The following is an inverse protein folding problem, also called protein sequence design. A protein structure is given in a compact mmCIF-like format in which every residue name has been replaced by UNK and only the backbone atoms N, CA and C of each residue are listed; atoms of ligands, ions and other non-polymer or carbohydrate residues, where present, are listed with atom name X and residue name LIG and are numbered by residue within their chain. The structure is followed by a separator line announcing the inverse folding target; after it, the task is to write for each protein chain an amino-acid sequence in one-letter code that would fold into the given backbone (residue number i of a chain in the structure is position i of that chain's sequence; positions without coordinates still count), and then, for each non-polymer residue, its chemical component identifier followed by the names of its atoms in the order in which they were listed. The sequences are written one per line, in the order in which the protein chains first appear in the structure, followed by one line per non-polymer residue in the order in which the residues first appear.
data_IF_300620516388
#
_entry.id   IF_300620516388
#
_cell.length_a   1.000
_cell.length_b   1.000
_cell.length_c   1.000
_cell.angle_alpha   90.00
_cell.angle_beta   90.00
_cell.angle_gamma   90.00
#
_symmetry.space_group_name_H-M   'P 1'
#
loop_
_entity.id
_entity.type
_entity.pdbx_description
1 polymer ?
#
# COMPACT_ATOMS: atom_id res chain seq x y z
N UNK A 1 -1.72 11.37 -19.50
CA UNK A 1 -1.97 11.09 -18.22
C UNK A 1 -0.19 10.98 -17.82
N UNK A 2 -0.14 11.96 -16.77
CA UNK A 2 1.35 11.57 -15.85
C UNK A 2 0.88 10.82 -15.39
N UNK A 3 2.51 10.44 -14.15
CA UNK A 3 2.40 9.37 -12.82
C UNK A 3 1.81 10.20 -12.06
N UNK A 4 1.71 11.07 -12.33
CA UNK A 4 1.08 12.20 -10.78
C UNK A 4 -0.56 12.55 -10.90
N UNK A 5 -0.33 12.69 -12.03
CA UNK A 5 -2.24 12.28 -12.29
C UNK A 5 -2.92 10.99 -11.77
N UNK A 6 -2.19 10.44 -12.09
CA UNK A 6 -2.74 8.83 -11.68
C UNK A 6 -2.49 8.65 -10.35
N UNK A 7 -1.38 9.12 -9.76
CA UNK A 7 -1.49 8.91 -8.24
C UNK A 7 -2.75 9.86 -7.44
N UNK A 8 -3.12 11.00 -8.00
CA UNK A 8 -3.70 11.72 -7.24
C UNK A 8 -5.64 10.93 -7.36
N UNK A 9 -5.46 10.42 -8.75
CA UNK A 9 -6.97 9.64 -8.76
C UNK A 9 -6.72 8.17 -7.84
N UNK A 10 -5.88 7.57 -7.68
CA UNK A 10 -5.63 6.25 -6.85
C UNK A 10 -6.48 6.88 -5.43
N UNK A 11 -5.50 7.82 -5.17
CA UNK A 11 -5.95 8.51 -3.96
C UNK A 11 -6.91 9.20 -3.46
N UNK A 12 -7.37 9.54 -4.79
CA UNK A 12 -9.02 10.28 -4.36
C UNK A 12 -9.97 9.00 -4.04
N UNK A 13 -9.92 7.62 -4.26
CA UNK A 13 -10.70 6.20 -4.20
C UNK A 13 -10.90 6.65 -2.62
N UNK A 14 -12.38 5.78 -2.60
CA UNK A 14 -12.68 5.53 -1.12
C UNK A 14 -11.38 4.06 -0.16
N UNK A 15 -11.44 4.13 1.13
CA UNK A 15 -10.22 3.22 1.34
C UNK A 15 -10.08 1.76 0.94
N UNK A 16 -11.33 0.65 1.03
CA UNK A 16 -11.64 -0.44 0.46
C UNK A 16 -11.62 -0.31 -0.77
N UNK A 17 -11.61 0.50 -2.08
CA UNK A 17 -11.35 0.58 -3.57
C UNK A 17 -9.95 0.72 -3.48
N UNK A 18 -9.64 1.63 -2.90
CA UNK A 18 -7.70 1.86 -3.07
C UNK A 18 -7.05 0.34 -2.16
N UNK A 19 -7.73 -0.29 -1.40
CA UNK A 19 -7.14 -1.49 -1.30
C UNK A 19 -6.97 -2.62 -1.98
N UNK A 20 -8.30 -2.81 -2.96
CA UNK A 20 -8.66 -4.03 -4.25
C UNK A 20 -7.88 -3.49 -5.19
N UNK A 21 -8.04 -2.48 -5.85
CA UNK A 21 -6.91 -2.31 -6.61
C UNK A 21 -5.08 -2.00 -6.30
N UNK A 22 -4.84 -1.82 -5.06
CA UNK A 22 -3.43 -2.31 -4.50
C UNK A 22 -3.60 -3.76 -4.93
N UNK A 23 -4.44 -4.46 -4.26
CA UNK A 23 -4.52 -6.52 -4.61
C UNK A 23 -4.08 -6.52 -6.00
N UNK A 24 -4.84 -6.06 -7.02
CA UNK A 24 -4.86 -6.04 -8.25
C UNK A 24 -3.68 -5.57 -9.14
N UNK A 25 -3.44 -4.51 -8.85
CA UNK A 25 -1.85 -4.69 -8.80
C UNK A 25 -0.67 -5.38 -9.09
N UNK A 26 -0.67 -5.72 -7.43
CA UNK A 26 0.47 -6.66 -7.16
C UNK A 26 0.30 -7.88 -7.47
N UNK A 27 -1.10 -8.58 -8.00
CA UNK A 27 -1.06 -9.92 -8.22
C UNK A 27 -1.12 -9.69 -10.60
N UNK A 28 -1.21 -8.70 -10.92
CA UNK A 28 -0.43 -8.28 -11.96
C UNK A 28 0.91 -8.34 -12.21
N UNK A 29 2.14 -8.60 -10.94
CA UNK A 29 3.00 -8.04 -11.30
C UNK A 29 3.42 -9.05 -11.73
N UNK A 30 4.49 -9.94 -12.54
CA UNK A 30 5.17 -11.14 -12.36
C UNK A 30 6.57 -11.01 -11.88
N UNK A 31 6.56 -10.76 -10.48
CA UNK A 31 7.36 -10.82 -9.42
C UNK A 31 8.07 -11.97 -9.16
N UNK A 32 9.47 -12.18 -8.96
CA UNK A 32 9.88 -12.85 -8.32
C UNK A 32 9.59 -13.70 -6.80
N UNK A 33 9.21 -14.61 -6.28
CA UNK A 33 9.30 -14.87 -5.20
C UNK A 33 9.37 -14.37 -3.77
N UNK A 34 10.54 -13.48 -3.85
CA UNK A 34 10.80 -12.78 -3.09
C UNK A 34 10.26 -11.46 -3.17
N UNK A 35 10.28 -11.04 -4.39
CA UNK A 35 9.57 -9.67 -3.91
C UNK A 35 7.85 -9.68 -4.11
N UNK A 36 7.75 -10.75 -4.54
CA UNK A 36 5.80 -11.42 -4.12
C UNK A 36 5.84 -11.42 -2.02
N UNK A 37 6.67 -12.28 -1.68
CA UNK A 37 6.64 -12.14 -0.65
C UNK A 37 6.82 -11.10 0.19
N UNK A 38 7.90 -10.42 -0.03
CA UNK A 38 7.90 -8.95 0.83
C UNK A 38 7.04 -8.15 -0.01
N UNK A 39 6.29 -8.49 -0.71
CA UNK A 39 4.88 -7.52 -0.73
C UNK A 39 3.99 -7.76 0.14
N UNK A 40 3.79 -9.20 0.00
CA UNK A 40 2.53 -9.75 0.90
C UNK A 40 2.92 -9.81 2.08
N UNK A 41 4.00 -9.26 2.73
CA UNK A 41 4.33 -9.00 4.65
C UNK A 41 3.81 -7.74 4.29
N UNK A 42 3.92 -6.70 3.68
CA UNK A 42 3.89 -5.61 3.72
C UNK A 42 2.47 -5.18 4.03
N UNK A 43 1.42 -6.20 3.26
CA UNK A 43 0.17 -6.17 2.72
C UNK A 43 -0.73 -6.51 3.98
N UNK A 44 0.38 -7.83 4.90
CA UNK A 44 -0.14 -7.97 6.60
C UNK A 44 0.10 -6.98 7.43
N UNK A 45 1.14 -6.52 7.23
CA UNK A 45 1.38 -4.84 8.07
C UNK A 45 0.44 -4.39 7.86
N UNK A 46 0.03 -4.04 6.75
CA UNK A 46 -1.54 -2.80 6.84
C UNK A 46 -2.55 -3.51 7.91
N UNK A 47 -2.93 -4.55 6.93
CA UNK A 47 -4.13 -5.37 7.66
C UNK A 47 -3.89 -5.38 8.96
N UNK A 48 -2.93 -5.52 9.89
CA UNK A 48 -2.88 -5.60 11.54
C UNK A 48 -2.78 -4.18 11.91
N UNK A 49 -3.03 -2.94 10.66
CA UNK A 49 -3.08 -1.82 11.50
C UNK A 49 -4.02 -1.10 11.62
N UNK A 50 -4.77 -1.39 10.53
CA UNK A 50 -6.43 -1.77 9.87
C UNK A 50 -7.84 -2.45 11.15
N UNK A 51 -6.52 -3.28 11.60
CA UNK A 51 -7.65 -3.87 12.79
C UNK A 51 -7.35 -3.29 14.10
N UNK A 52 -6.26 -2.84 14.12
CA UNK A 52 -5.76 -2.24 15.71
C UNK A 52 -4.82 -3.12 15.99
N UNK A 53 -3.77 -4.01 15.67
CA UNK A 53 -3.63 -5.12 16.58
C UNK A 53 -2.12 -4.48 16.31
N UNK A 54 -1.99 -3.50 15.78
CA UNK A 54 -0.02 -2.51 16.03
C UNK A 54 -0.96 -1.22 15.39
N UNK A 55 -0.17 -0.73 16.37
CA UNK A 55 -0.09 1.07 15.89
C UNK A 55 0.77 1.43 14.73
N UNK A 56 0.08 2.20 13.64
CA UNK A 56 0.59 2.68 12.59
C UNK A 56 1.27 4.25 12.69
N UNK A 57 2.12 4.17 11.83
CA UNK A 57 2.78 6.14 11.43
C UNK A 57 1.05 6.64 11.19
N UNK A 58 1.47 7.83 12.05
CA UNK A 58 1.09 8.95 10.95
C UNK A 58 1.92 9.47 9.95
N UNK A 59 1.03 9.96 9.13
CA UNK A 59 1.76 10.57 7.72
C UNK A 59 2.54 11.67 8.01
N UNK A 60 2.85 12.28 9.17
CA UNK A 60 4.14 13.17 9.87
C UNK A 60 5.76 12.10 10.09
N UNK A 61 5.20 11.21 11.06
CA UNK A 61 5.87 10.32 10.95
C UNK A 61 6.55 9.61 9.98
N UNK A 62 5.84 8.71 9.66
CA UNK A 62 5.91 7.81 8.20
C UNK A 62 7.30 8.79 7.21
N UNK A 63 6.88 10.40 7.03
CA UNK A 63 7.63 11.07 6.32
C UNK A 63 8.87 11.20 6.75
N UNK A 64 8.99 11.47 8.35
CA UNK A 64 10.29 11.53 8.70
C UNK A 64 11.21 9.98 8.66
N UNK A 65 10.45 8.83 8.73
CA UNK A 65 11.55 7.64 8.82
C UNK A 65 11.78 7.16 7.30
N UNK A 66 11.43 8.06 6.02
CA UNK A 66 11.72 7.98 4.85
C UNK A 66 13.24 9.09 4.35
N UNK A 67 13.66 9.36 5.65
CA UNK A 67 14.58 10.12 5.54
C UNK A 67 16.21 9.54 6.17
#
# INVERSE_FOLDING_TARGET
MTSAHLTEAVLALPETERLALAREIIASLAIDESQKTAISEGVGRMEDIIKGQTTGLTESQFRAALR
#
